data_IF_761395353784
#
_entry.id   IF_761395353784
#
_cell.length_a   1.000
_cell.length_b   1.000
_cell.length_c   1.000
_cell.angle_alpha   90.00
_cell.angle_beta   90.00
_cell.angle_gamma   90.00
#
_symmetry.space_group_name_H-M   'P 1'
#
loop_
_entity.id
_entity.type
_entity.pdbx_description
1 polymer ?
#
# COMPACT_ATOMS: atom_id res chain seq x y z
N UNK A 1 -16.02 25.83 -6.01
CA UNK A 1 -14.93 25.67 -6.46
C UNK A 1 -14.16 24.75 -5.70
N UNK A 2 -14.14 23.90 -5.72
CA UNK A 2 -12.85 22.93 -5.21
C UNK A 2 -13.12 21.94 -6.29
N UNK A 3 -11.52 21.89 -6.98
CA UNK A 3 -11.69 21.41 -8.11
C UNK A 3 -12.04 19.87 -7.86
N UNK A 4 -12.88 19.04 -9.15
CA UNK A 4 -13.33 17.82 -8.57
C UNK A 4 -12.24 17.17 -8.79
N UNK A 5 -10.85 17.05 -9.52
CA UNK A 5 -9.38 16.86 -9.68
C UNK A 5 -8.99 16.14 -7.80
N UNK A 6 -9.64 17.03 -6.87
CA UNK A 6 -9.16 15.69 -5.96
C UNK A 6 -9.72 14.56 -5.76
N UNK A 7 -10.48 14.37 -5.89
CA UNK A 7 -10.92 13.01 -5.70
C UNK A 7 -10.52 11.56 -7.00
N UNK A 8 -10.07 12.31 -7.91
CA UNK A 8 -9.16 11.02 -8.72
C UNK A 8 -7.91 11.02 -8.90
N UNK A 9 -7.81 10.75 -7.06
CA UNK A 9 -6.44 10.31 -7.15
C UNK A 9 -6.44 9.31 -7.02
N UNK A 10 -5.81 8.48 -8.99
CA UNK A 10 -5.98 7.44 -9.57
C UNK A 10 -4.37 6.10 -8.95
N UNK A 11 -4.20 6.04 -7.73
CA UNK A 11 -3.39 5.29 -6.69
C UNK A 11 -3.21 4.17 -7.44
N UNK A 12 -1.88 4.14 -8.05
CA UNK A 12 -1.51 3.02 -8.20
C UNK A 12 -1.04 1.54 -7.60
N UNK A 13 -1.84 0.84 -7.38
CA UNK A 13 -1.90 0.33 -6.26
C UNK A 13 -0.93 -0.87 -6.79
N UNK A 14 0.08 -1.09 -6.35
CA UNK A 14 1.00 -2.34 -6.68
C UNK A 14 1.62 -3.27 -5.70
N UNK A 15 1.40 -4.38 -5.83
CA UNK A 15 1.35 -5.60 -5.05
C UNK A 15 2.83 -5.91 -5.16
N UNK A 16 3.63 -6.00 -3.46
CA UNK A 16 4.91 -6.50 -3.04
C UNK A 16 5.26 -7.14 -2.27
N UNK A 17 6.37 -8.25 -1.84
CA UNK A 17 6.56 -9.26 -1.33
C UNK A 17 6.60 -7.95 -0.05
N UNK A 18 5.97 -9.39 1.20
CA UNK A 18 6.40 -8.56 2.46
C UNK A 18 7.90 -9.28 3.04
N UNK A 19 8.58 -8.08 3.49
CA UNK A 19 10.47 -8.61 3.53
C UNK A 19 10.75 -9.21 4.67
N UNK A 20 9.47 -9.78 5.64
CA UNK A 20 9.54 -10.42 6.78
C UNK A 20 9.03 -12.13 6.30
N UNK A 21 7.80 -12.05 6.08
CA UNK A 21 7.11 -13.20 5.65
C UNK A 21 7.02 -14.03 4.26
N UNK A 22 7.51 -13.04 3.29
CA UNK A 22 7.75 -13.37 1.82
C UNK A 22 6.26 -13.15 1.52
N UNK A 23 4.74 -13.06 2.27
CA UNK A 23 3.35 -13.02 1.52
C UNK A 23 3.60 -11.55 0.40
N UNK A 24 2.81 -12.40 -0.23
CA UNK A 24 2.04 -10.67 -1.26
C UNK A 24 0.77 -9.55 -0.63
N UNK A 25 1.67 -8.57 -0.22
CA UNK A 25 0.49 -7.13 0.01
C UNK A 25 0.82 -6.27 -0.92
N UNK A 26 -0.01 -5.47 -0.40
CA UNK A 26 -0.70 -3.87 -1.16
C UNK A 26 0.50 -3.32 -0.65
N UNK A 27 1.01 -2.36 -1.13
CA UNK A 27 2.08 -1.26 -1.48
C UNK A 27 1.50 -0.16 -0.68
N UNK A 28 0.19 -0.28 -0.32
CA UNK A 28 -0.92 0.53 0.70
C UNK A 28 -0.90 0.24 1.83
N UNK A 29 -0.39 -0.45 2.39
CA UNK A 29 -0.36 -1.39 3.49
C UNK A 29 0.67 -0.59 4.86
N UNK A 30 0.50 -0.07 5.98
CA UNK A 30 1.71 0.34 6.52
C UNK A 30 1.79 -1.55 7.33
N UNK A 31 1.06 -2.44 7.17
CA UNK A 31 1.52 -3.14 8.38
C UNK A 31 0.78 -4.72 7.61
N UNK A 32 2.10 -5.45 7.67
CA UNK A 32 1.54 -7.10 7.06
C UNK A 32 0.21 -7.28 7.44
N UNK A 33 -1.04 -7.88 7.29
CA UNK A 33 -1.95 -8.26 7.55
C UNK A 33 -1.55 -9.59 8.73
N UNK A 34 -0.74 -10.54 7.66
CA UNK A 34 -0.27 -12.22 7.70
C UNK A 34 0.76 -11.82 8.89
N UNK A 35 1.94 -11.54 9.01
CA UNK A 35 2.83 -11.58 10.24
C UNK A 35 2.99 -10.15 11.33
N UNK A 36 2.28 -9.15 10.77
CA UNK A 36 1.94 -7.75 11.34
C UNK A 36 3.40 -7.07 11.44
N UNK A 37 4.51 -7.41 10.51
CA UNK A 37 5.62 -6.26 10.72
C UNK A 37 5.41 -4.83 9.71
N UNK A 38 6.02 -3.91 9.92
CA UNK A 38 5.58 -2.38 9.49
C UNK A 38 6.28 -2.99 8.08
N UNK A 39 5.22 -2.08 7.27
CA UNK A 39 6.04 -2.22 5.88
C UNK A 39 5.54 -0.58 5.48
N UNK A 40 7.34 -0.42 4.94
CA UNK A 40 7.64 0.92 4.48
C UNK A 40 7.42 0.87 3.06
N UNK A 41 6.65 1.29 2.15
CA UNK A 41 6.89 1.45 0.73
C UNK A 41 8.23 2.60 0.86
N UNK A 42 9.00 2.23 0.14
CA UNK A 42 10.23 3.06 -0.03
C UNK A 42 9.94 3.67 -1.59
#
# INVERSE_FOLDING_TARGET
MKSLLTLLKIRSMSIISCPVCGEYISNEVKKCPFCGAQVRAK
#
